data_IF_065521857715
#
_entry.id   IF_065521857715
#
_cell.length_a   1.000
_cell.length_b   1.000
_cell.length_c   1.000
_cell.angle_alpha   90.00
_cell.angle_beta   90.00
_cell.angle_gamma   90.00
#
_symmetry.space_group_name_H-M   'P 1'
#
loop_
_entity.id
_entity.type
_entity.pdbx_description
1 polymer ?
#
# COMPACT_ATOMS: atom_id res chain seq x y z
N UNK A 1 19.43 -10.49 -27.26
CA UNK A 1 18.89 -9.44 -26.43
C UNK A 1 19.90 -8.89 -25.39
N UNK A 2 20.01 -8.11 -25.61
CA UNK A 2 20.81 -7.33 -24.96
C UNK A 2 19.70 -5.97 -24.37
N UNK A 3 19.61 -5.86 -23.40
CA UNK A 3 19.34 -4.26 -22.93
C UNK A 3 17.42 -4.31 -22.97
N UNK A 4 17.18 -5.23 -22.03
CA UNK A 4 15.95 -4.77 -21.50
C UNK A 4 15.74 -3.51 -20.14
N UNK A 5 15.42 -2.37 -20.61
CA UNK A 5 15.28 -1.06 -20.36
C UNK A 5 15.91 -0.93 -19.06
N UNK A 6 16.66 -0.18 -18.31
CA UNK A 6 16.02 0.19 -16.83
C UNK A 6 14.50 0.30 -16.35
N UNK A 7 13.98 -0.40 -16.47
CA UNK A 7 12.42 -0.48 -15.31
C UNK A 7 12.50 -1.41 -14.00
N UNK A 8 11.41 -0.10 -13.09
CA UNK A 8 11.21 -0.63 -11.98
C UNK A 8 9.93 -0.97 -11.65
N UNK A 9 9.96 -2.57 -11.67
CA UNK A 9 8.59 -3.09 -11.46
C UNK A 9 8.06 -2.93 -9.82
N UNK A 10 6.82 -2.50 -9.84
CA UNK A 10 6.26 -1.89 -8.78
C UNK A 10 4.93 -3.40 -8.05
N UNK A 11 4.80 -3.91 -7.17
CA UNK A 11 4.10 -4.65 -6.47
C UNK A 11 3.67 -4.69 -5.23
N UNK A 12 2.80 -4.98 -4.50
CA UNK A 12 1.78 -5.06 -3.65
C UNK A 12 1.55 -6.49 -2.82
N UNK A 13 1.75 -6.51 -1.60
CA UNK A 13 1.44 -7.91 -0.92
C UNK A 13 1.11 -7.80 0.27
N UNK A 14 0.24 -8.21 0.77
CA UNK A 14 -0.73 -8.11 2.32
C UNK A 14 0.26 -9.33 3.24
N UNK A 15 0.38 -8.32 4.12
CA UNK A 15 1.54 -9.33 5.16
C UNK A 15 0.64 -9.50 6.52
N UNK A 16 -0.03 -10.31 7.73
CA UNK A 16 -0.60 -10.40 8.63
C UNK A 16 0.29 -9.33 9.74
N UNK A 17 -0.77 -8.38 10.33
CA UNK A 17 -0.04 -7.82 11.52
C UNK A 17 -0.12 -8.47 12.90
N UNK A 18 0.89 -8.55 13.58
CA UNK A 18 0.84 -8.36 15.06
C UNK A 18 -0.58 -7.95 15.77
N UNK A 19 -2.27 -8.37 15.47
CA UNK A 19 -3.00 -8.39 15.45
C UNK A 19 -4.36 -9.12 15.07
N UNK A 20 -5.06 -9.36 16.16
CA UNK A 20 -6.54 -9.95 15.68
C UNK A 20 -7.19 -9.28 15.28
N UNK A 21 -8.03 -9.67 13.95
CA UNK A 21 -8.60 -9.26 13.37
C UNK A 21 -10.46 -9.12 13.93
N UNK A 22 -10.23 -9.57 15.03
CA UNK A 22 -11.22 -9.91 16.32
C UNK A 22 -11.36 -8.83 16.58
N UNK A 23 -10.09 -7.82 17.30
CA UNK A 23 -9.52 -6.24 17.51
C UNK A 23 -10.06 -5.17 16.53
N UNK A 24 -10.67 -5.33 15.91
CA UNK A 24 -11.27 -4.33 14.56
C UNK A 24 -12.56 -4.15 14.96
N UNK A 25 -12.80 -2.52 14.88
CA UNK A 25 -13.69 -1.86 15.01
C UNK A 25 -14.46 -1.17 13.93
N UNK A 26 -15.69 -1.11 13.82
CA UNK A 26 -16.63 0.47 13.11
C UNK A 26 -17.77 0.40 13.75
N UNK A 27 -18.23 1.55 13.51
CA UNK A 27 -19.50 2.19 13.96
C UNK A 27 -20.40 1.10 14.22
N UNK A 28 -20.55 0.62 13.53
CA UNK A 28 -21.61 -0.45 13.52
C UNK A 28 -21.79 -1.66 14.49
N UNK A 29 -20.66 -2.73 14.47
CA UNK A 29 -19.87 -2.73 15.50
C UNK A 29 -20.34 -3.06 16.63
N UNK A 30 -19.50 -0.96 17.19
CA UNK A 30 -19.39 -0.63 18.48
C UNK A 30 -21.19 -0.64 18.63
N UNK A 31 -21.60 0.12 18.51
CA UNK A 31 -23.39 0.24 18.16
C UNK A 31 -24.04 -1.01 18.26
N UNK A 32 -23.50 -2.31 17.86
CA UNK A 32 -24.29 -3.59 18.01
C UNK A 32 -23.68 -4.35 18.96
N UNK A 33 -22.42 -3.99 19.56
CA UNK A 33 -21.78 -4.43 20.81
C UNK A 33 -22.32 -3.58 22.50
N UNK A 34 -22.48 -2.82 22.14
CA UNK A 34 -22.51 -1.52 23.17
C UNK A 34 -24.02 -2.22 23.17
N UNK A 35 -24.96 -2.22 22.61
CA UNK A 35 -26.44 -2.31 23.02
C UNK A 35 -26.55 -4.37 23.79
N UNK A 36 -25.98 -4.72 23.32
CA UNK A 36 -25.76 -6.32 23.90
C UNK A 36 -25.01 -6.18 25.37
N UNK A 37 -24.14 -5.52 25.30
CA UNK A 37 -23.75 -5.47 26.84
C UNK A 37 -24.55 -4.46 28.05
N UNK A 38 -25.15 -3.47 26.75
CA UNK A 38 -25.88 -3.13 27.88
C UNK A 38 -27.25 -3.94 28.30
N UNK A 39 -27.69 -4.64 27.72
CA UNK A 39 -28.54 -5.75 28.07
C UNK A 39 -28.74 -6.39 29.01
N UNK A 40 -27.18 -6.99 28.56
CA UNK A 40 -26.17 -8.14 29.83
C UNK A 40 -26.04 -7.35 30.83
N UNK A 41 -26.07 -6.32 31.04
CA UNK A 41 -25.89 -5.39 32.45
C UNK A 41 -26.72 -4.98 33.45
N UNK A 42 -27.81 -5.00 32.29
CA UNK A 42 -29.41 -4.81 32.93
C UNK A 42 -30.46 -6.46 33.70
N UNK A 43 -29.73 -7.31 32.88
CA UNK A 43 -30.15 -8.58 33.34
C UNK A 43 -29.12 -8.98 34.79
N UNK A 44 -27.88 -8.99 34.64
CA UNK A 44 -27.28 -8.86 35.84
C UNK A 44 -27.56 -7.98 37.32
N UNK A 45 -27.96 -7.00 36.81
CA UNK A 45 -28.55 -6.37 37.57
C UNK A 45 -29.62 -6.36 38.30
N UNK A 46 -30.38 -7.06 37.46
CA UNK A 46 -31.87 -7.72 38.12
C UNK A 46 -31.63 -9.26 38.86
N UNK A 47 -30.65 -9.71 38.62
CA UNK A 47 -30.41 -10.87 39.02
C UNK A 47 -29.65 -10.67 40.19
N UNK A 48 -28.81 -9.70 40.19
CA UNK A 48 -28.07 -9.31 41.74
C UNK A 48 -29.31 -8.65 43.21
N UNK A 49 -30.28 -7.68 42.32
CA UNK A 49 -31.06 -7.87 43.74
C UNK A 49 -32.10 -8.96 43.95
N UNK A 50 -32.61 -9.76 42.96
CA UNK A 50 -33.20 -10.76 43.29
C UNK A 50 -32.31 -11.64 44.65
N UNK A 51 -30.79 -11.90 44.52
CA UNK A 51 -30.09 -13.12 45.13
C UNK A 51 -29.71 -12.13 46.46
N UNK A 52 -30.20 -10.51 46.34
CA UNK A 52 -30.70 -10.06 47.38
C UNK A 52 -30.96 -10.12 48.21
N UNK A 53 -32.21 -10.27 47.72
CA UNK A 53 -33.66 -10.21 48.42
C UNK A 53 -33.77 -11.88 49.09
N UNK A 54 -32.79 -12.69 47.98
CA UNK A 54 -32.77 -14.06 48.82
C UNK A 54 -31.47 -14.52 49.85
N UNK A 55 -31.21 -13.62 49.78
CA UNK A 55 -29.87 -14.07 51.41
C UNK A 55 -28.63 -14.81 50.75
N UNK A 56 -28.73 -15.47 49.21
CA UNK A 56 -27.72 -16.19 48.69
C UNK A 56 -26.46 -15.78 48.57
N UNK A 57 -25.27 -16.19 49.80
CA UNK A 57 -24.08 -15.58 49.91
C UNK A 57 -22.94 -16.04 48.48
N UNK A 58 -23.31 -17.15 48.16
CA UNK A 58 -21.99 -17.72 46.91
C UNK A 58 -22.18 -17.06 45.79
N UNK A 59 -23.31 -17.05 45.27
CA UNK A 59 -24.20 -16.95 43.95
C UNK A 59 -23.93 -15.33 43.91
N UNK A 60 -24.12 -14.50 44.76
CA UNK A 60 -24.07 -13.03 44.60
C UNK A 60 -22.74 -12.05 44.67
N UNK A 61 -21.53 -13.12 44.96
CA UNK A 61 -20.19 -12.67 44.61
C UNK A 61 -19.62 -12.48 43.13
N UNK A 62 -20.25 -13.98 42.87
CA UNK A 62 -20.04 -13.84 41.18
C UNK A 62 -20.74 -13.59 40.52
N UNK A 63 -22.22 -13.10 40.83
CA UNK A 63 -22.66 -12.17 39.43
C UNK A 63 -22.33 -10.11 40.02
N UNK A 64 -21.74 -9.96 40.99
CA UNK A 64 -21.18 -8.87 41.48
C UNK A 64 -20.01 -8.67 40.16
N UNK A 65 -18.98 -9.92 40.15
CA UNK A 65 -17.69 -9.33 39.42
C UNK A 65 -17.87 -9.31 38.15
N UNK A 66 -19.19 -10.69 37.56
CA UNK A 66 -19.99 -10.76 36.24
C UNK A 66 -20.10 -9.36 35.74
N UNK A 67 -20.88 -8.37 36.67
CA UNK A 67 -21.72 -7.27 36.36
C UNK A 67 -19.96 -6.13 36.17
N UNK A 68 -19.18 -6.24 37.05
CA UNK A 68 -17.75 -5.58 36.72
C UNK A 68 -17.18 -5.60 35.68
N UNK A 69 -16.90 -6.59 35.32
CA UNK A 69 -16.34 -6.94 33.88
C UNK A 69 -16.79 -7.01 32.41
N UNK A 70 -18.70 -6.95 32.78
CA UNK A 70 -19.47 -6.19 31.70
C UNK A 70 -19.35 -4.71 31.90
N UNK A 71 -19.13 -3.94 32.53
CA UNK A 71 -19.03 -2.50 32.92
C UNK A 71 -17.69 -2.23 32.33
N UNK A 72 -16.52 -2.53 32.88
CA UNK A 72 -15.18 -2.36 32.57
C UNK A 72 -15.26 -2.80 30.38
N UNK A 73 -15.70 -3.84 30.01
CA UNK A 73 -16.34 -3.89 28.69
C UNK A 73 -16.89 -2.88 28.29
N UNK A 74 -18.49 -2.38 28.88
CA UNK A 74 -18.75 -1.36 27.71
C UNK A 74 -17.81 0.00 28.07
N UNK A 75 -17.25 0.20 29.25
CA UNK A 75 -16.41 1.59 28.93
C UNK A 75 -15.45 1.16 27.94
N UNK A 76 -14.92 0.31 27.57
CA UNK A 76 -13.88 -0.10 26.31
C UNK A 76 -14.08 0.50 25.47
N UNK A 77 -15.29 -0.06 25.15
CA UNK A 77 -15.65 0.24 23.36
C UNK A 77 -16.42 1.18 23.63
N UNK A 78 -17.10 1.76 24.75
CA UNK A 78 -17.63 3.68 24.48
C UNK A 78 -16.26 4.33 23.97
N UNK A 79 -14.99 4.13 24.44
CA UNK A 79 -13.82 4.75 24.49
C UNK A 79 -12.81 4.19 23.06
N UNK A 80 -13.22 3.28 22.22
CA UNK A 80 -12.97 3.13 21.26
C UNK A 80 -14.21 3.71 20.23
N UNK A 81 -15.39 3.84 20.64
CA UNK A 81 -16.29 4.44 19.52
C UNK A 81 -15.69 5.71 19.32
N UNK A 82 -15.46 6.54 20.95
CA UNK A 82 -15.16 7.68 20.48
C UNK A 82 -13.79 8.34 19.43
N UNK A 83 -12.94 7.29 19.97
CA UNK A 83 -11.98 7.16 19.36
C UNK A 83 -12.04 7.28 17.84
N UNK A 84 -13.45 6.35 17.49
CA UNK A 84 -13.85 6.45 15.82
C UNK A 84 -14.68 7.57 15.46
N UNK A 85 -15.10 8.15 16.25
CA UNK A 85 -15.82 9.18 15.74
C UNK A 85 -14.64 10.67 15.96
N UNK A 86 -13.95 10.64 16.58
CA UNK A 86 -12.76 11.88 16.39
C UNK A 86 -11.67 11.50 15.46
N UNK A 87 -11.59 9.98 15.05
CA UNK A 87 -10.53 9.85 13.86
C UNK A 87 -11.03 10.16 12.67
N UNK A 88 -10.67 10.21 11.33
CA UNK A 88 -11.08 10.48 10.03
C UNK A 88 -11.03 8.70 9.51
N UNK A 89 -10.94 7.68 10.25
CA UNK A 89 -10.81 6.11 10.55
C UNK A 89 -12.39 5.42 10.60
N UNK A 90 -12.79 4.79 9.32
CA UNK A 90 -13.63 4.26 9.41
C UNK A 90 -13.69 2.76 10.32
N UNK A 91 -12.51 2.74 10.40
CA UNK A 91 -12.58 0.73 10.62
C UNK A 91 -11.17 1.18 12.03
N UNK A 92 -10.94 0.98 13.08
CA UNK A 92 -9.70 0.51 13.81
C UNK A 92 -9.42 -0.51 14.59
N UNK A 93 -7.89 -1.08 14.32
CA UNK A 93 -8.01 -2.03 15.36
C UNK A 93 -7.24 -1.40 16.96
N UNK A 94 -7.71 -2.07 17.81
CA UNK A 94 -7.54 -1.69 19.13
C UNK A 94 -6.30 -2.34 19.62
N UNK A 95 -5.55 -3.25 19.39
CA UNK A 95 -4.58 -3.87 19.07
C UNK A 95 -3.50 -3.10 18.22
N UNK A 96 -3.42 -3.27 17.02
CA UNK A 96 -2.67 -2.09 16.14
C UNK A 96 -3.58 -1.31 15.17
N UNK A 97 -3.60 0.14 15.85
CA UNK A 97 -4.38 0.74 15.14
C UNK A 97 -3.45 1.33 13.60
N UNK A 98 -2.76 1.31 13.16
CA UNK A 98 -2.18 1.22 12.01
C UNK A 98 -2.28 0.19 11.20
N UNK A 99 -2.93 -0.76 11.80
CA UNK A 99 -3.01 -2.10 10.93
C UNK A 99 -4.50 -2.05 9.84
N UNK A 100 -4.28 -2.27 8.65
CA UNK A 100 -6.10 -2.84 7.87
C UNK A 100 -6.19 -3.88 7.72
N UNK A 101 -7.83 -3.40 7.82
CA UNK A 101 -8.42 -5.01 7.33
C UNK A 101 -8.57 -5.66 6.02
N UNK A 102 -7.56 -6.44 5.72
CA UNK A 102 -7.41 -7.25 4.17
C UNK A 102 -8.19 -8.77 4.27
N UNK A 103 -8.56 -8.95 3.05
CA UNK A 103 -9.30 -10.00 2.81
C UNK A 103 -7.60 -10.97 2.02
N UNK A 104 -7.89 -11.96 2.25
CA UNK A 104 -6.82 -13.03 1.64
C UNK A 104 -7.43 -14.35 0.85
N UNK A 105 -6.85 -15.09 0.67
CA UNK A 105 -7.40 -16.50 0.53
C UNK A 105 -7.61 -16.81 1.25
N UNK A 106 -7.17 -16.82 2.73
CA UNK A 106 -7.59 -17.78 3.93
C UNK A 106 -8.24 -16.70 4.21
N UNK A 107 -8.81 -16.10 4.26
CA UNK A 107 -9.92 -15.19 4.90
C UNK A 107 -9.44 -13.77 5.11
N UNK A 108 -10.23 -13.35 6.19
CA UNK A 108 -9.53 -11.46 6.35
C UNK A 108 -9.34 -11.62 7.31
N UNK A 109 -8.11 -10.89 7.26
CA UNK A 109 -6.71 -10.50 8.68
C UNK A 109 -6.67 -9.49 8.86
N UNK A 110 -5.95 -8.91 9.75
CA UNK A 110 -5.48 -7.62 10.44
C UNK A 110 -4.38 -7.75 9.97
N UNK A 111 -3.78 -7.09 8.92
CA UNK A 111 -2.53 -6.61 7.96
C UNK A 111 -2.17 -5.40 7.78
N UNK A 112 -0.80 -5.44 6.92
CA UNK A 112 -0.42 -3.87 6.52
C UNK A 112 -0.01 -4.33 5.26
N UNK A 113 0.13 -3.35 4.46
CA UNK A 113 0.15 -3.79 2.59
C UNK A 113 1.22 -3.52 2.35
N UNK A 114 2.90 -4.43 1.97
CA UNK A 114 4.02 -4.32 1.80
C UNK A 114 3.67 -3.73 0.14
N UNK A 115 4.40 -2.50 -0.06
CA UNK A 115 4.71 -2.19 -1.52
C UNK A 115 6.31 -2.41 -1.07
N UNK A 116 6.57 -3.11 -2.72
CA UNK A 116 7.72 -3.39 -3.31
C UNK A 116 8.19 -2.78 -4.51
N UNK A 117 9.29 -1.97 -4.62
CA UNK A 117 9.86 -1.97 -6.02
C UNK A 117 10.99 -2.64 -6.20
N UNK A 118 11.31 -2.67 -7.70
CA UNK A 118 12.48 -3.87 -7.69
C UNK A 118 13.18 -3.51 -9.19
N UNK A 119 14.42 -3.50 -9.10
CA UNK A 119 14.88 -3.55 -10.42
C UNK A 119 14.86 -4.28 -11.69
N UNK A 120 14.45 -4.37 -12.61
CA UNK A 120 14.46 -5.33 -13.77
C UNK A 120 15.59 -6.68 -14.12
N UNK A 121 16.92 -5.58 -13.84
CA UNK A 121 18.04 -6.66 -14.31
C UNK A 121 18.30 -7.62 -13.29
N UNK A 122 18.29 -7.13 -12.48
CA UNK A 122 18.89 -8.22 -11.41
C UNK A 122 17.67 -8.80 -10.66
N UNK A 123 16.55 -8.03 -10.61
CA UNK A 123 15.67 -8.25 -9.42
C UNK A 123 15.64 -7.41 -8.35
N UNK A 124 16.45 -7.07 -7.50
CA UNK A 124 17.18 -6.40 -6.22
C UNK A 124 15.86 -5.46 -6.04
N UNK A 125 15.66 -5.54 -4.69
CA UNK A 125 14.36 -4.57 -3.90
C UNK A 125 15.48 -3.18 -4.01
N UNK A 126 14.61 -2.05 -4.64
CA UNK A 126 14.86 -0.73 -4.33
C UNK A 126 14.18 0.39 -3.68
N UNK A 127 13.08 -0.37 -3.23
CA UNK A 127 12.33 0.48 -2.39
C UNK A 127 11.33 -0.82 -1.47
N UNK A 128 11.15 -0.79 -0.33
CA UNK A 128 10.53 -1.40 0.50
C UNK A 128 9.56 -0.68 1.64
N UNK A 129 8.37 -0.81 1.53
CA UNK A 129 7.53 -0.10 2.65
C UNK A 129 6.00 -0.62 2.90
N UNK A 130 5.66 -0.65 4.27
CA UNK A 130 4.72 -1.58 4.57
C UNK A 130 3.93 -0.25 4.82
N UNK A 131 2.83 -0.38 4.28
CA UNK A 131 1.69 0.96 4.50
C UNK A 131 0.30 0.23 4.91
N UNK A 132 -0.23 1.52 5.64
CA UNK A 132 -1.58 1.41 6.32
C UNK A 132 -3.15 1.67 5.19
N UNK A 133 -2.83 1.22 3.91
CA UNK A 133 -3.52 1.22 2.76
C UNK A 133 -3.97 -0.21 2.37
N UNK A 134 -5.09 -0.80 2.32
CA UNK A 134 -5.86 -1.68 1.86
C UNK A 134 -5.66 -2.16 0.53
N UNK A 135 -5.67 -0.65 -0.33
CA UNK A 135 -5.52 -0.72 -1.20
C UNK A 135 -4.41 0.06 -2.08
N UNK A 136 -3.79 -0.57 -3.43
CA UNK A 136 -2.12 0.03 -4.01
C UNK A 136 -2.19 1.42 -5.07
N UNK A 137 -4.21 1.60 -4.74
CA UNK A 137 -4.04 2.38 -5.89
C UNK A 137 -3.47 4.01 -5.90
N UNK A 138 -2.66 4.32 -4.72
CA UNK A 138 -1.98 5.71 -4.62
C UNK A 138 -0.85 5.77 -4.55
N UNK A 139 -0.12 4.18 -4.79
CA UNK A 139 1.23 3.98 -3.92
C UNK A 139 2.42 3.66 -5.13
N UNK A 140 2.22 3.99 -6.41
CA UNK A 140 2.68 4.23 -7.97
C UNK A 140 4.25 5.06 -7.55
N UNK A 141 3.42 6.31 -7.23
CA UNK A 141 4.10 7.28 -7.40
C UNK A 141 5.16 8.11 -6.32
N UNK A 142 4.49 7.08 -5.37
CA UNK A 142 5.88 7.16 -3.84
C UNK A 142 6.56 5.96 -4.28
N UNK A 143 6.71 4.92 -4.74
CA UNK A 143 7.58 3.69 -4.64
C UNK A 143 8.50 4.69 -5.70
N UNK A 144 8.09 5.05 -7.45
CA UNK A 144 9.02 5.12 -8.04
C UNK A 144 10.13 6.49 -7.42
N UNK A 145 9.31 7.99 -6.50
CA UNK A 145 9.94 8.23 -5.86
C UNK A 145 11.38 8.03 -4.67
N UNK A 146 10.68 6.53 -3.85
CA UNK A 146 11.72 6.13 -3.06
C UNK A 146 12.49 5.30 -3.99
N UNK A 147 12.34 4.82 -5.07
CA UNK A 147 13.26 3.89 -5.92
C UNK A 147 14.08 5.48 -6.14
N UNK A 148 13.62 6.33 -6.82
CA UNK A 148 15.07 7.30 -7.34
C UNK A 148 16.10 7.74 -6.06
N UNK A 149 15.14 7.96 -4.87
CA UNK A 149 15.97 8.64 -3.88
C UNK A 149 16.88 7.19 -3.60
N UNK A 150 16.63 6.19 -3.05
CA UNK A 150 17.79 4.49 -3.27
C UNK A 150 18.50 4.24 -4.54
N UNK A 151 18.19 4.68 -5.98
CA UNK A 151 19.12 4.68 -6.62
C UNK A 151 19.88 6.07 -6.97
N UNK A 152 19.71 7.26 -6.42
CA UNK A 152 20.27 8.15 -6.57
C UNK A 152 20.28 8.83 -7.99
N UNK A 153 19.36 8.12 -8.62
CA UNK A 153 19.15 7.98 -10.17
C UNK A 153 17.47 7.76 -10.66
N UNK A 154 17.37 8.87 -11.77
CA UNK A 154 15.68 8.46 -11.61
C UNK A 154 15.46 6.97 -12.80
N UNK A 155 14.23 6.28 -12.21
CA UNK A 155 14.43 5.03 -13.40
C UNK A 155 13.62 5.95 -14.66
N UNK A 156 14.07 5.25 -15.51
CA UNK A 156 13.72 5.38 -16.67
C UNK A 156 12.17 5.30 -17.01
N UNK A 157 11.83 3.79 -16.60
CA UNK A 157 10.64 3.28 -17.07
C UNK A 157 10.34 2.70 -15.33
N UNK A 158 8.91 3.22 -15.10
CA UNK A 158 8.19 2.30 -13.77
C UNK A 158 7.38 0.98 -14.24
N UNK A 159 6.55 0.27 -13.90
CA UNK A 159 5.63 -0.54 -14.58
C UNK A 159 4.97 -1.18 -13.49
N UNK A 160 3.95 -1.25 -13.38
CA UNK A 160 3.00 -1.62 -12.56
C UNK A 160 1.72 -2.67 -12.93
N UNK A 161 0.78 -3.51 -11.71
CA UNK A 161 -0.27 -3.98 -12.45
C UNK A 161 -1.49 -3.23 -12.37
N UNK A 162 -2.45 -3.86 -12.66
CA UNK A 162 -3.57 -2.80 -12.99
C UNK A 162 -4.19 -2.22 -11.43
N UNK A 163 -3.65 -2.65 -10.63
CA UNK A 163 -3.95 -2.50 -8.64
C UNK A 163 -3.57 -0.92 -8.37
N UNK A 164 -2.39 -0.44 -9.44
CA UNK A 164 -1.99 1.04 -9.40
C UNK A 164 -2.83 2.08 -10.48
N UNK A 165 -3.49 1.62 -10.51
CA UNK A 165 -4.00 2.44 -12.28
C UNK A 165 -5.02 3.55 -11.69
N UNK A 166 -4.21 4.54 -10.88
CA UNK A 166 -4.80 5.41 -10.56
C UNK A 166 -4.61 7.08 -11.61
N UNK A 167 -5.14 7.56 -11.93
CA UNK A 167 -4.62 8.47 -12.79
C UNK A 167 -4.28 9.68 -12.20
N UNK A 168 -5.01 10.11 -11.20
CA UNK A 168 -4.36 11.18 -9.82
C UNK A 168 -2.95 10.65 -9.60
N UNK A 169 -2.49 9.70 -9.30
CA UNK A 169 -1.52 9.10 -9.09
C UNK A 169 -0.57 9.21 -10.06
N UNK A 170 -0.39 8.47 -11.14
CA UNK A 170 0.10 8.19 -12.16
C UNK A 170 0.76 9.45 -13.26
N UNK A 171 0.07 10.58 -12.85
CA UNK A 171 -0.11 12.02 -13.43
C UNK A 171 1.13 12.66 -13.10
N UNK A 172 1.41 12.01 -11.65
CA UNK A 172 2.77 12.40 -10.71
C UNK A 172 3.73 12.46 -11.55
N UNK A 173 3.88 11.49 -12.50
CA UNK A 173 5.12 10.70 -12.33
C UNK A 173 5.33 10.20 -14.07
N UNK A 174 3.72 10.83 -15.00
CA UNK A 174 3.83 9.90 -16.25
C UNK A 174 4.81 11.32 -17.32
N UNK A 175 5.16 12.36 -16.78
CA UNK A 175 5.86 13.45 -17.45
C UNK A 175 7.57 13.41 -16.49
N UNK A 176 8.07 12.42 -16.12
CA UNK A 176 8.96 12.25 -15.38
C UNK A 176 9.61 10.74 -16.30
N UNK A 177 8.93 10.00 -16.44
CA UNK A 177 9.51 8.30 -16.60
C UNK A 177 8.00 8.02 -17.66
N UNK A 178 9.04 6.90 -18.36
CA UNK A 178 7.76 5.97 -19.23
C UNK A 178 6.98 5.14 -18.25
N UNK A 179 5.52 5.38 -18.12
CA UNK A 179 4.54 5.13 -17.32
C UNK A 179 4.05 3.36 -17.69
N UNK A 180 4.02 2.32 -17.00
CA UNK A 180 3.29 0.97 -18.10
C UNK A 180 2.57 0.56 -16.82
N UNK A 181 1.14 0.93 -16.77
CA UNK A 181 0.18 0.47 -16.07
C UNK A 181 -1.08 0.30 -16.57
N UNK A 182 -1.38 -1.29 -16.59
CA UNK A 182 -2.50 -0.94 -17.31
C UNK A 182 -3.77 -0.66 -16.37
N UNK A 183 -4.58 -0.84 -17.04
CA UNK A 183 -6.08 0.04 -16.76
C UNK A 183 -6.47 -1.51 -16.08
N UNK A 184 -7.51 -1.97 -15.08
CA UNK A 184 -8.48 -2.90 -15.21
C UNK A 184 -9.20 -3.07 -16.19
N UNK A 185 -9.72 -2.09 -17.23
CA UNK A 185 -10.71 -2.96 -17.99
C UNK A 185 -9.47 -3.18 -19.28
N UNK A 186 -8.05 -3.10 -19.64
CA UNK A 186 -7.36 -3.08 -20.50
C UNK A 186 -6.69 -4.73 -19.64
N UNK A 187 -6.95 -5.01 -18.59
CA UNK A 187 -6.62 -6.47 -18.25
C UNK A 187 -7.82 -7.09 -18.35
N UNK A 188 -9.12 -7.04 -18.48
CA UNK A 188 -10.35 -7.69 -18.41
C UNK A 188 -10.17 -8.06 -19.88
N UNK A 189 -10.02 -7.15 -20.16
CA UNK A 189 -9.92 -7.75 -22.31
C UNK A 189 -8.95 -8.52 -22.60
N UNK A 190 -7.69 -8.74 -22.01
CA UNK A 190 -6.91 -9.42 -22.17
C UNK A 190 -7.31 -10.76 -21.45
N UNK A 191 -7.51 -10.88 -20.52
CA UNK A 191 -7.98 -12.28 -20.24
C UNK A 191 -9.50 -12.73 -20.82
N UNK A 192 -10.53 -11.79 -21.06
CA UNK A 192 -11.62 -12.21 -21.28
C UNK A 192 -12.11 -12.30 -23.08
N UNK A 193 -11.40 -11.74 -23.71
CA UNK A 193 -11.17 -11.20 -24.79
C UNK A 193 -11.53 -9.77 -24.76
N UNK A 194 -10.97 -8.92 -25.75
CA UNK A 194 -11.58 -7.44 -25.94
C UNK A 194 -13.56 -7.66 -26.41
N UNK A 195 -14.77 -7.09 -26.01
CA UNK A 195 -15.93 -6.79 -25.88
C UNK A 195 -15.84 -5.87 -27.70
N UNK A 196 -16.75 -6.90 -28.37
CA UNK A 196 -17.14 -6.30 -29.75
C UNK A 196 -18.40 -4.91 -29.52
N UNK A 197 -18.48 -4.34 -28.38
CA UNK A 197 -19.56 -3.77 -28.71
C UNK A 197 -18.95 -2.24 -29.02
N UNK A 198 -20.10 -1.91 -30.54
CA UNK A 198 -19.80 -0.60 -30.93
C UNK A 198 -19.74 0.72 -29.87
N UNK A 199 -20.47 0.55 -28.97
CA UNK A 199 -21.12 1.29 -27.91
C UNK A 199 -20.47 1.67 -26.45
N UNK A 200 -19.05 1.01 -26.85
CA UNK A 200 -18.01 1.11 -25.45
C UNK A 200 -17.83 3.12 -25.60
N UNK A 201 -17.32 3.27 -24.53
CA UNK A 201 -16.87 4.61 -24.27
C UNK A 201 -15.77 5.09 -25.33
N UNK A 202 -14.97 4.19 -25.38
CA UNK A 202 -13.75 4.15 -26.67
C UNK A 202 -14.09 4.51 -27.74
N UNK A 203 -15.02 4.26 -28.12
CA UNK A 203 -16.02 4.85 -29.54
C UNK A 203 -16.62 5.71 -29.63
N UNK A 204 -16.82 6.59 -28.30
CA UNK A 204 -17.45 8.18 -27.86
C UNK A 204 -16.40 9.00 -28.16
N UNK A 205 -17.04 9.86 -29.18
CA UNK A 205 -15.52 10.79 -29.70
C UNK A 205 -15.80 12.20 -29.00
N UNK A 206 -14.68 12.66 -28.04
CA UNK A 206 -15.00 13.77 -27.27
C UNK A 206 -14.42 15.03 -28.35
N UNK A 207 -15.25 15.80 -28.25
CA UNK A 207 -15.22 17.48 -28.91
C UNK A 207 -14.92 18.62 -27.63
N UNK A 208 -13.66 18.62 -27.41
CA UNK A 208 -12.90 19.45 -26.44
C UNK A 208 -13.46 21.25 -27.08
N UNK A 209 -13.14 21.28 -27.97
CA UNK A 209 -14.02 22.94 -28.39
C UNK A 209 -15.68 23.19 -27.29
N UNK A 210 -16.57 21.80 -27.99
CA UNK A 210 -17.65 22.71 -27.97
C UNK A 210 -18.06 21.39 -26.46
N UNK A 211 -17.10 21.09 -25.90
CA UNK A 211 -17.03 20.39 -24.65
C UNK A 211 -18.38 19.08 -24.37
N UNK A 212 -18.28 18.03 -25.41
CA UNK A 212 -19.40 17.68 -25.99
C UNK A 212 -19.12 16.28 -26.44
N UNK A 213 -19.41 15.38 -26.13
CA UNK A 213 -19.56 14.05 -26.97
C UNK A 213 -20.45 13.27 -28.18
N UNK A 214 -19.86 12.85 -29.01
CA UNK A 214 -20.52 12.42 -29.75
C UNK A 214 -20.19 11.09 -30.03
N UNK A 215 -21.86 10.38 -29.87
CA UNK A 215 -22.26 8.75 -29.73
C UNK A 215 -21.69 8.14 -31.63
N UNK A 216 -21.49 6.93 -31.28
CA UNK A 216 -21.75 5.71 -32.56
C UNK A 216 -22.81 6.09 -33.49
N UNK A 217 -23.56 6.49 -32.46
CA UNK A 217 -25.20 6.46 -33.56
C UNK A 217 -25.62 7.95 -34.06
N UNK A 218 -24.55 8.92 -33.98
CA UNK A 218 -24.97 9.84 -34.70
C UNK A 218 -25.30 11.06 -33.37
N UNK A 219 -25.44 11.09 -32.29
CA UNK A 219 -26.07 12.16 -31.52
C UNK A 219 -24.96 12.70 -29.80
N UNK A 220 -25.26 13.88 -29.89
CA UNK A 220 -24.71 14.53 -29.00
C UNK A 220 -25.10 14.50 -27.79
N UNK A 221 -23.89 13.90 -26.36
CA UNK A 221 -24.50 13.86 -25.56
C UNK A 221 -23.83 15.50 -24.60
N UNK A 222 -24.53 15.91 -23.95
CA UNK A 222 -24.02 17.34 -23.40
C UNK A 222 -23.78 17.27 -21.84
N UNK A 223 -22.64 18.16 -21.32
CA UNK A 223 -22.43 18.10 -19.93
C UNK A 223 -23.39 18.63 -19.27
N UNK A 224 -23.97 17.80 -18.51
CA UNK A 224 -24.83 17.97 -17.73
C UNK A 224 -24.93 18.23 -16.01
N UNK A 225 -23.76 17.74 -15.22
CA UNK A 225 -22.92 17.96 -13.90
C UNK A 225 -21.71 17.90 -14.11
N UNK A 226 -20.84 18.49 -12.92
CA UNK A 226 -19.51 17.95 -12.75
C UNK A 226 -19.95 17.69 -11.01
N UNK A 227 -19.36 16.49 -10.94
CA UNK A 227 -19.43 15.96 -9.30
C UNK A 227 -18.30 16.66 -8.66
N UNK A 228 -18.43 16.55 -7.19
CA UNK A 228 -17.41 16.67 -6.19
C UNK A 228 -15.68 16.33 -6.68
N UNK A 229 -16.39 15.01 -6.72
CA UNK A 229 -14.95 14.33 -7.33
C UNK A 229 -13.90 15.12 -8.99
N UNK A 230 -14.70 16.06 -9.30
CA UNK A 230 -14.41 16.69 -10.65
C UNK A 230 -14.73 15.96 -11.57
N UNK A 231 -14.96 14.93 -11.20
CA UNK A 231 -15.91 14.01 -13.00
C UNK A 231 -16.97 14.48 -13.41
N UNK A 232 -16.81 15.12 -14.78
CA UNK A 232 -17.59 15.50 -15.96
C UNK A 232 -18.77 14.54 -16.35
N UNK A 233 -19.99 14.89 -16.02
CA UNK A 233 -20.83 13.73 -16.80
C UNK A 233 -21.73 14.38 -18.29
N UNK A 234 -21.90 13.40 -18.91
CA UNK A 234 -22.20 13.55 -20.38
C UNK A 234 -23.60 12.90 -20.67
N UNK A 235 -24.44 13.59 -21.37
CA UNK A 235 -25.87 12.67 -21.15
C UNK A 235 -26.72 13.55 -22.53
N UNK A 236 -27.02 12.81 -23.70
CA UNK A 236 -28.48 13.15 -24.60
C UNK A 236 -29.16 13.46 -23.69
N UNK A 237 -30.41 13.94 -24.52
CA UNK A 237 -31.81 14.49 -24.01
C UNK A 237 -32.96 12.78 -23.83
N UNK A 238 -32.89 12.40 -22.74
CA UNK A 238 -33.98 10.83 -22.62
C UNK A 238 -35.14 10.52 -23.69
N UNK A 239 -35.57 11.88 -24.25
CA UNK A 239 -36.96 11.51 -25.52
C UNK A 239 -35.93 11.15 -26.77
N UNK A 240 -34.82 11.86 -26.87
CA UNK A 240 -34.21 11.39 -28.13
C UNK A 240 -33.40 10.32 -27.98
N UNK A 241 -32.63 10.10 -27.07
CA UNK A 241 -32.17 8.74 -26.37
C UNK A 241 -32.84 7.27 -27.14
N UNK A 242 -34.29 7.73 -25.99
CA UNK A 242 -35.00 6.27 -26.43
C UNK A 242 -35.83 6.12 -28.12
N UNK A 243 -35.44 7.33 -28.22
CA UNK A 243 -36.12 6.75 -30.06
C UNK A 243 -34.77 6.79 -31.14
N UNK A 244 -33.47 6.05 -30.33
CA UNK A 244 -32.57 5.62 -30.76
C UNK A 244 -32.72 4.13 -31.61
N UNK A 245 -32.49 3.81 -32.88
CA UNK A 245 -32.42 2.16 -32.79
C UNK A 245 -31.52 1.55 -32.65
N UNK A 246 -30.67 2.15 -31.55
CA UNK A 246 -29.54 1.06 -31.05
C UNK A 246 -29.52 1.24 -30.06
N UNK A 247 -30.94 2.10 -28.77
CA UNK A 247 -31.21 2.28 -27.28
C UNK A 247 -30.77 0.59 -26.74
N UNK A 248 -31.13 -0.38 -27.27
CA UNK A 248 -31.09 -1.29 -26.09
C UNK A 248 -29.83 -2.31 -26.46
N UNK A 249 -29.31 -1.75 -27.82
CA UNK A 249 -27.71 -2.21 -27.64
C UNK A 249 -26.68 -1.04 -26.63
N UNK A 250 -26.43 -0.20 -26.95
CA UNK A 250 -26.10 1.00 -26.43
C UNK A 250 -26.44 1.25 -24.65
N UNK A 251 -27.24 1.04 -24.65
CA UNK A 251 -27.44 1.06 -22.85
C UNK A 251 -28.57 0.63 -22.30
N UNK A 252 -28.94 0.01 -21.14
CA UNK A 252 -30.27 -0.69 -20.45
C UNK A 252 -30.90 0.42 -19.75
N UNK A 253 -30.16 1.70 -19.57
CA UNK A 253 -30.83 2.33 -18.78
C UNK A 253 -32.07 3.46 -19.41
N UNK A 254 -32.69 3.11 -19.06
CA UNK A 254 -34.39 4.18 -19.08
C UNK A 254 -34.25 5.68 -19.41
N UNK A 255 -33.34 5.86 -18.57
CA UNK A 255 -32.81 7.46 -18.94
C UNK A 255 -31.93 8.11 -19.93
N UNK A 256 -31.06 7.38 -20.41
CA UNK A 256 -30.06 6.93 -21.91
C UNK A 256 -28.67 6.62 -21.61
N UNK A 257 -27.75 7.00 -22.25
CA UNK A 257 -26.51 6.60 -21.75
C UNK A 257 -25.68 7.81 -21.60
N UNK A 258 -25.05 7.35 -20.16
CA UNK A 258 -24.42 8.29 -19.20
C UNK A 258 -22.60 8.15 -19.68
N UNK A 259 -22.28 9.35 -19.88
CA UNK A 259 -20.61 8.97 -20.18
C UNK A 259 -19.97 10.16 -19.23
N UNK A 260 -19.23 9.30 -18.28
CA UNK A 260 -18.48 10.12 -17.48
C UNK A 260 -17.31 10.37 -17.73
N UNK A 261 -16.62 11.75 -18.18
CA UNK A 261 -15.27 12.29 -18.09
C UNK A 261 -14.53 12.41 -17.17
N UNK A 262 -13.37 11.76 -16.93
CA UNK A 262 -12.61 11.82 -15.89
C UNK A 262 -12.42 13.31 -15.79
N UNK A 263 -11.73 13.89 -14.79
CA UNK A 263 -10.64 15.37 -14.68
C UNK A 263 -9.62 15.34 -15.57
N UNK A 264 -8.82 14.21 -15.89
CA UNK A 264 -7.45 13.91 -16.23
C UNK A 264 -7.46 12.87 -17.25
N UNK A 265 -8.89 12.59 -17.61
CA UNK A 265 -8.91 11.72 -19.04
C UNK A 265 -7.90 11.57 -19.99
N UNK A 266 -7.61 12.75 -20.22
CA UNK A 266 -6.41 12.99 -21.67
C UNK A 266 -5.29 11.81 -20.92
N UNK A 267 -5.15 12.24 -19.73
CA UNK A 267 -3.55 11.47 -19.25
C UNK A 267 -3.93 10.22 -19.46
N UNK A 268 -5.50 9.67 -18.56
CA UNK A 268 -5.38 8.26 -18.83
C UNK A 268 -5.12 7.30 -20.53
N UNK A 269 -5.84 8.25 -21.13
CA UNK A 269 -5.94 7.95 -22.63
C UNK A 269 -4.23 8.17 -23.34
N UNK A 270 -3.56 8.64 -23.02
CA UNK A 270 -1.75 8.78 -23.59
C UNK A 270 -1.44 7.43 -22.41
N UNK A 271 -1.26 7.13 -20.83
CA UNK A 271 -1.20 5.82 -20.69
C UNK A 271 -1.66 4.54 -20.95
N UNK A 272 -3.08 4.47 -21.55
CA UNK A 272 -3.64 3.15 -22.26
C UNK A 272 -2.53 3.22 -23.73
N UNK A 273 -2.94 4.24 -24.50
CA UNK A 273 -2.07 4.44 -25.49
C UNK A 273 -0.43 3.68 -25.19
N UNK A 274 -0.06 4.66 -24.54
CA UNK A 274 1.51 4.42 -24.32
C UNK A 274 1.85 2.54 -23.91
N UNK A 275 1.08 2.15 -22.83
CA UNK A 275 0.82 0.27 -22.54
C UNK A 275 0.27 -0.33 -23.61
N UNK A 276 -0.09 -0.04 -24.51
CA UNK A 276 -0.51 -1.10 -25.75
C UNK A 276 0.13 -1.04 -26.80
N UNK A 277 1.58 0.27 -26.85
CA UNK A 277 3.00 -0.29 -27.41
C UNK A 277 3.45 -1.62 -27.36
N UNK A 278 4.04 -2.49 -28.31
CA UNK A 278 4.94 -3.70 -28.55
C UNK A 278 6.01 -3.88 -27.30
N UNK A 279 6.93 -2.64 -27.63
CA UNK A 279 8.25 -2.18 -26.53
C UNK A 279 7.74 -2.39 -25.02
N UNK A 280 6.19 -1.82 -24.94
CA UNK A 280 5.94 -1.29 -23.44
C UNK A 280 5.22 -2.74 -23.13
N UNK A 281 4.88 -3.87 -23.62
CA UNK A 281 4.42 -4.79 -23.57
C UNK A 281 4.92 -6.39 -23.09
N UNK A 282 6.12 -5.89 -24.06
CA UNK A 282 7.43 -6.85 -23.74
C UNK A 282 8.05 -6.26 -22.14
N UNK A 283 8.16 -5.07 -21.93
CA UNK A 283 8.58 -4.67 -20.74
C UNK A 283 7.60 -5.31 -19.84
N UNK A 284 5.91 -4.97 -20.04
CA UNK A 284 5.29 -5.55 -18.87
C UNK A 284 5.10 -7.50 -18.74
N UNK A 285 5.44 -7.69 -19.70
CA UNK A 285 5.52 -9.24 -19.62
C UNK A 285 6.16 -10.03 -18.74
N UNK A 286 7.63 -8.97 -18.62
CA UNK A 286 8.66 -9.50 -17.73
C UNK A 286 8.63 -8.83 -16.28
N UNK A 287 7.92 -8.50 -15.92
CA UNK A 287 7.13 -7.48 -14.35
C UNK A 287 7.11 -8.44 -13.70
N UNK A 288 6.43 -9.87 -13.64
CA UNK A 288 5.52 -10.47 -12.90
C UNK A 288 7.03 -11.79 -12.29
N UNK A 289 8.03 -11.71 -13.08
CA UNK A 289 9.46 -12.55 -13.17
C UNK A 289 9.94 -11.98 -11.92
N UNK A 290 9.98 -10.76 -12.10
CA UNK A 290 10.91 -9.78 -11.31
C UNK A 290 10.41 -8.90 -9.57
N UNK A 291 8.63 -8.94 -9.99
CA UNK A 291 8.36 -8.20 -9.10
C UNK A 291 7.71 -9.22 -7.83
N UNK A 292 7.11 -10.39 -8.10
CA UNK A 292 6.54 -11.22 -7.24
C UNK A 292 7.49 -12.56 -6.93
N UNK A 293 8.57 -12.41 -7.15
CA UNK A 293 9.73 -13.39 -6.72
C UNK A 293 10.49 -13.12 -5.22
N UNK A 294 10.58 -11.39 -4.78
CA UNK A 294 10.53 -10.89 -3.34
C UNK A 294 9.58 -11.88 -2.52
N UNK A 295 8.58 -11.31 -3.16
CA UNK A 295 7.41 -11.68 -1.96
C UNK A 295 7.40 -13.46 -1.55
N UNK A 296 7.34 -14.25 -2.97
CA UNK A 296 7.24 -15.08 -2.27
C UNK A 296 8.38 -15.72 -1.71
N UNK A 297 9.89 -15.33 -2.15
CA UNK A 297 11.00 -15.96 -0.83
C UNK A 297 10.44 -15.07 0.44
N UNK A 298 10.20 -13.92 0.70
CA UNK A 298 9.99 -13.28 2.14
C UNK A 298 8.79 -14.50 2.64
N UNK A 299 7.54 -14.48 1.80
CA UNK A 299 6.67 -15.21 2.98
C UNK A 299 6.68 -16.63 2.53
N UNK A 300 7.47 -17.31 1.75
CA UNK A 300 7.20 -18.81 1.66
C UNK A 300 9.10 -19.50 2.29
N UNK A 301 9.95 -18.84 1.89
CA UNK A 301 11.25 -19.12 2.10
C UNK A 301 11.24 -18.80 3.33
N UNK A 302 11.09 -17.25 3.89
CA UNK A 302 11.60 -16.84 5.35
C UNK A 302 10.73 -17.23 6.32
N UNK A 303 9.59 -17.72 5.92
CA UNK A 303 8.55 -17.64 6.13
C UNK A 303 7.86 -16.00 7.02
N UNK A 304 8.18 -15.08 6.33
CA UNK A 304 7.76 -14.20 7.08
C UNK A 304 6.64 -13.42 6.63
N UNK A 305 5.56 -14.44 6.39
CA UNK A 305 3.86 -13.81 6.30
C UNK A 305 3.12 -13.09 7.48
N UNK A 306 4.10 -12.65 8.60
CA UNK A 306 3.46 -12.26 10.04
C UNK A 306 4.49 -11.49 10.45
N UNK A 307 4.29 -10.12 10.71
CA UNK A 307 5.10 -8.77 11.48
C UNK A 307 4.65 -9.73 12.84
N UNK A 308 6.11 -8.97 13.85
CA UNK A 308 6.12 -9.36 14.88
C UNK A 308 6.40 -8.36 16.05
N UNK A 309 6.24 -6.85 14.84
CA UNK A 309 6.30 -6.05 15.94
C UNK A 309 4.78 -4.93 15.45
N UNK A 310 4.77 -4.04 16.62
CA UNK A 310 3.01 -3.25 15.85
C UNK A 310 3.61 -1.92 15.95
N UNK A 311 3.01 -1.06 14.77
CA UNK A 311 2.77 0.37 14.47
C UNK A 311 3.59 0.37 13.19
N UNK A 312 3.32 1.33 12.30
CA UNK A 312 4.19 1.20 11.41
C UNK A 312 5.60 1.72 10.97
N UNK A 313 6.08 2.66 11.93
CA UNK A 313 7.64 2.78 11.83
C UNK A 313 8.58 0.84 12.15
N UNK A 314 7.93 0.21 13.57
CA UNK A 314 8.33 -1.01 13.68
C UNK A 314 8.64 -1.77 12.71
N UNK A 315 6.73 -2.08 11.77
CA UNK A 315 6.89 -2.70 11.35
C UNK A 315 7.94 -2.46 9.16
N UNK A 316 7.69 -1.16 9.57
CA UNK A 316 8.76 -0.52 8.38
C UNK A 316 10.13 -1.20 8.65
N UNK A 317 10.45 -1.28 9.99
CA UNK A 317 12.30 -1.47 9.91
C UNK A 317 12.09 -3.32 9.66
N UNK A 318 11.37 -3.95 10.19
CA UNK A 318 11.02 -5.34 9.77
C UNK A 318 11.16 -5.92 8.19
N UNK A 319 10.46 -4.60 7.47
CA UNK A 319 10.46 -4.75 6.32
C UNK A 319 11.34 -4.47 5.44
N UNK A 320 12.13 -3.81 6.32
CA UNK A 320 13.53 -3.27 5.47
C UNK A 320 15.15 -4.15 5.97
N UNK A 321 14.53 -4.79 7.32
CA UNK A 321 15.62 -6.25 6.81
C UNK A 321 15.28 -7.15 6.02
N UNK A 322 14.06 -7.74 5.88
CA UNK A 322 13.24 -8.51 5.01
C UNK A 322 13.61 -8.01 3.92
N UNK A 323 13.70 -7.07 2.71
CA UNK A 323 14.25 -6.67 2.01
C UNK A 323 15.96 -7.24 1.64
N UNK A 324 16.37 -6.43 3.14
CA UNK A 324 18.08 -6.43 2.60
C UNK A 324 18.11 -8.13 2.96
N UNK A 325 17.29 -9.03 3.44
CA UNK A 325 18.28 -10.33 3.53
C UNK A 325 17.53 -10.94 1.99
N UNK A 326 16.51 -10.88 1.30
CA UNK A 326 16.14 -10.80 0.41
C UNK A 326 17.60 -10.73 -0.44
N UNK A 327 17.57 -9.46 -0.67
CA UNK A 327 18.43 -8.60 -1.11
C UNK A 327 20.05 -9.39 -1.33
N UNK A 328 20.30 -9.40 -0.34
CA UNK A 328 21.71 -10.06 0.51
C UNK A 328 21.92 -11.55 -0.48
N UNK A 329 20.58 -12.46 -0.34
CA UNK A 329 20.85 -13.59 -0.56
C UNK A 329 20.40 -13.63 -2.80
N UNK A 330 19.79 -12.37 -3.06
CA UNK A 330 20.04 -12.66 -4.27
C UNK A 330 21.04 -12.21 -4.87
N UNK A 331 21.81 -11.18 -4.51
CA UNK A 331 22.90 -11.14 -5.12
C UNK A 331 23.89 -12.02 -4.43
N UNK A 332 23.65 -13.07 -3.81
CA UNK A 332 24.87 -14.43 -3.39
C UNK A 332 24.57 -14.95 -4.70
N UNK A 333 23.63 -15.16 -5.12
CA UNK A 333 23.07 -16.01 -6.36
C UNK A 333 23.74 -15.48 -7.68
N UNK A 334 23.51 -14.27 -7.66
CA UNK A 334 24.26 -13.77 -8.71
C UNK A 334 25.74 -13.26 -8.99
N UNK A 335 26.36 -13.21 -7.95
CA UNK A 335 27.97 -12.51 -7.83
C UNK A 335 28.83 -14.17 -7.41
N UNK A 336 27.96 -15.27 -6.68
CA UNK A 336 28.76 -16.12 -5.92
C UNK A 336 29.18 -14.71 -4.55
N UNK A 337 29.45 -16.02 -3.50
CA UNK A 337 30.26 -15.69 -2.42
C UNK A 337 31.61 -14.34 -2.82
N UNK A 338 32.68 -15.20 -3.25
CA UNK A 338 33.77 -14.79 -3.62
C UNK A 338 33.56 -12.88 -4.69
N UNK A 339 32.13 -13.38 -5.48
CA UNK A 339 32.02 -12.14 -6.09
C UNK A 339 31.20 -11.02 -5.37
N UNK A 340 30.67 -11.45 -3.59
CA UNK A 340 30.32 -10.39 -2.99
C UNK A 340 31.21 -9.48 -2.18
N UNK A 341 31.82 -10.59 -2.07
CA UNK A 341 33.58 -10.10 -0.91
C UNK A 341 34.55 -9.36 -1.80
N UNK A 342 34.77 -9.07 -3.15
CA UNK A 342 35.08 -8.60 -4.16
C UNK A 342 34.71 -6.84 -4.05
N UNK A 343 33.45 -6.96 -4.19
CA UNK A 343 32.75 -5.95 -4.56
C UNK A 343 32.15 -5.50 -3.29
N UNK A 344 31.90 -6.02 -2.02
CA UNK A 344 31.73 -5.11 -0.62
C UNK A 344 33.41 -4.67 -0.04
N UNK A 345 34.38 -5.36 -0.79
CA UNK A 345 35.76 -5.38 -0.78
C UNK A 345 36.03 -3.65 -1.19
N UNK A 346 35.46 -4.09 -2.33
CA UNK A 346 35.68 -2.37 -3.33
C UNK A 346 34.69 -1.18 -2.40
N UNK A 347 33.49 -1.37 -2.06
CA UNK A 347 33.08 -0.80 -1.21
C UNK A 347 33.78 -0.04 0.13
N UNK A 348 34.54 -0.77 0.91
CA UNK A 348 35.49 -0.55 1.94
C UNK A 348 36.11 0.36 1.76
N UNK A 349 37.00 -0.16 0.60
CA UNK A 349 38.11 0.85 0.45
C UNK A 349 37.67 1.98 -0.28
N UNK A 350 37.11 2.35 -1.01
CA UNK A 350 36.32 3.63 -1.05
C UNK A 350 35.24 4.07 -0.16
N UNK A 351 34.82 3.50 0.66
CA UNK A 351 34.27 4.11 1.79
C UNK A 351 35.06 4.44 2.71
N UNK A 352 36.29 3.81 3.02
CA UNK A 352 37.17 4.26 4.10
C UNK A 352 37.71 5.58 3.16
N UNK A 353 38.19 6.07 2.46
CA UNK A 353 39.03 6.93 1.32
C UNK A 353 37.91 8.28 1.42
N UNK A 354 36.44 7.71 1.14
CA UNK A 354 35.63 9.01 0.90
C UNK A 354 35.05 9.89 2.49
N UNK A 355 35.16 8.82 3.60
CA UNK A 355 34.62 8.91 5.16
C UNK A 355 35.52 8.87 6.05
N UNK A 356 36.89 8.78 5.34
CA UNK A 356 37.65 8.84 6.47
C UNK A 356 37.85 9.88 7.73
N UNK A 357 37.54 11.04 7.33
CA UNK A 357 37.05 12.30 8.47
C UNK A 357 35.88 12.47 9.21
N UNK A 358 34.66 11.59 8.48
CA UNK A 358 33.74 11.34 9.18
C UNK A 358 33.84 10.25 9.96
N UNK A 359 34.47 9.80 10.11
CA UNK A 359 34.68 8.42 10.66
C UNK A 359 35.60 8.62 11.90
N UNK A 360 36.70 9.41 12.02
CA UNK A 360 37.32 10.17 12.53
C UNK A 360 36.59 11.02 13.40
N UNK A 361 35.97 12.11 13.12
CA UNK A 361 35.09 12.72 13.55
C UNK A 361 34.34 12.22 14.25
N UNK A 362 33.63 11.15 14.02
CA UNK A 362 32.47 10.31 14.98
C UNK A 362 33.24 9.38 16.15
N UNK A 363 33.82 9.28 15.48
CA UNK A 363 34.97 8.04 16.73
C UNK A 363 35.12 9.24 17.36
N UNK A 364 35.82 10.67 16.83
CA UNK A 364 36.55 11.56 18.04
C UNK A 364 34.92 11.88 19.11
N UNK A 365 34.24 11.87 18.39
CA UNK A 365 32.70 12.61 19.34
C UNK A 365 31.91 11.72 20.06
N UNK A 366 32.45 10.40 19.75
CA UNK A 366 31.87 8.77 20.52
C UNK A 366 32.89 8.75 21.73
N UNK A 367 34.14 8.98 21.27
CA UNK A 367 35.10 9.07 22.34
C UNK A 367 35.49 10.48 23.46
N UNK A 368 34.39 11.55 23.07
CA UNK A 368 34.48 12.93 23.84
C UNK A 368 33.14 12.76 24.32
N UNK A 369 32.23 11.80 24.08
CA UNK A 369 30.40 11.36 24.91
C UNK A 369 30.92 10.34 25.95
N UNK A 370 32.17 9.55 25.34
CA UNK A 370 32.61 8.39 26.41
C UNK A 370 33.25 9.23 27.75
N UNK A 371 34.15 10.47 27.19
CA UNK A 371 34.90 10.75 28.27
C UNK A 371 34.47 11.89 29.63
N UNK A 372 33.04 11.87 29.40
CA UNK A 372 32.47 12.44 30.50
C UNK A 372 31.77 11.39 31.53
N UNK A 373 31.93 10.31 31.56
CA UNK A 373 32.21 8.87 32.05
C UNK A 373 33.17 8.88 32.54
N UNK A 374 34.33 8.63 33.91
CA UNK A 374 35.95 8.49 34.23
C UNK A 374 36.02 9.52 34.81
N UNK A 375 36.95 10.45 34.82
CA UNK A 375 38.47 10.68 36.12
C UNK A 375 39.11 9.99 35.46
N UNK A 376 40.60 10.90 35.34
CA UNK A 376 41.67 10.99 35.68
C UNK A 376 42.70 9.95 35.29
N UNK A 377 43.03 9.73 33.68
CA UNK A 377 44.22 8.98 33.18
C UNK A 377 43.79 9.71 31.91
N UNK A 378 45.00 10.03 31.30
CA UNK A 378 45.35 10.33 30.09
C UNK A 378 46.55 9.10 28.88
N UNK A 379 45.38 8.86 28.19
CA UNK A 379 45.75 7.54 27.39
C UNK A 379 46.32 8.59 26.04
N UNK A 380 47.84 8.28 25.34
CA UNK A 380 47.91 8.75 24.02
C UNK A 380 47.86 7.71 23.11
N UNK A 381 46.77 7.91 22.15
CA UNK A 381 46.33 7.30 20.91
C UNK A 381 47.42 8.08 20.08
N UNK A 382 48.52 6.74 19.21
CA UNK A 382 49.58 7.19 18.23
C UNK A 382 48.89 5.73 17.33
N UNK A 383 48.62 6.05 15.96
CA UNK A 383 48.09 5.46 14.72
C UNK A 383 49.37 5.36 14.16
N UNK A 384 49.87 3.81 13.77
CA UNK A 384 51.18 3.02 13.53
C UNK A 384 50.40 2.41 12.09
N UNK A 385 50.62 2.80 11.14
CA UNK A 385 50.96 1.67 10.36
C UNK A 385 48.66 1.11 9.79
N UNK A 386 48.09 2.17 10.25
CA UNK A 386 46.56 2.19 10.50
C UNK A 386 45.93 0.79 11.22
N UNK A 387 46.67 0.53 12.13
CA UNK A 387 46.03 0.13 13.60
C UNK A 387 46.59 1.12 14.89
N UNK A 388 45.42 1.18 15.78
CA UNK A 388 45.17 2.14 16.97
C UNK A 388 46.14 0.92 17.68
N UNK A 389 47.27 1.90 18.56
CA UNK A 389 47.92 1.76 19.61
C UNK A 389 47.45 2.20 20.32
N UNK A 390 47.39 2.28 21.61
CA UNK A 390 47.42 2.83 22.99
C UNK A 390 48.48 2.45 24.14
N UNK A 391 48.95 3.86 24.55
CA UNK A 391 49.70 3.96 25.52
C UNK A 391 49.19 4.19 26.66
#
# INVERSE_FOLDING_TARGET
MKYLKKSSPADGSKFRADASISNTWNAERCETELKRVSKKIEILLDECEKADREETGESYVKLKDELRDEQKRKEKIEAVWEKLKTSDKEIVNTTDPECVKAKGRQGTHASYNVQLATDSQNGLIVSAEAVSESVDYTQFSKQMKNAEETLCKKPQTGCADSGYSSVDDLEKVENKMNVIVPTIKQTNEEREGASNNEFEKKNFIYDQDLDRYFCPGDRVLWHVCTKETGEKIYKAKTKVCRKCKFFNICTKNKNGRTITRLKNEEVKERLEKNYETRENQEIYTHRKERAELPFGHIKRNLGAGRFLLRGQEKVNAETSILATVFNTSRMLTLLGIDGIIDKMGKVGSGFGEKHEKDIANNLLAASLIGREIKDGQKIRCSIKNGRPSFE
#
